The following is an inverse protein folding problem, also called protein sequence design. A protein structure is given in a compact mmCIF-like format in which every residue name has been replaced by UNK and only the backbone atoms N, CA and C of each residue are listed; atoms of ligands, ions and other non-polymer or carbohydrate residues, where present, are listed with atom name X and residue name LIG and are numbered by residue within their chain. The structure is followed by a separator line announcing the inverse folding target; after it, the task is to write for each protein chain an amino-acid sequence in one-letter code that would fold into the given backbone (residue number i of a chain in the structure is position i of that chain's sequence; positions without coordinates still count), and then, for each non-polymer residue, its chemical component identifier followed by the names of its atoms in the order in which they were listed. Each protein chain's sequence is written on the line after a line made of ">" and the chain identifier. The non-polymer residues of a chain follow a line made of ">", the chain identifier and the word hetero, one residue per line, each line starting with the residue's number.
data_IF_437605560397
#
_entry.id   IF_437605560397
#
_cell.length_a   1.000
_cell.length_b   1.000
_cell.length_c   1.000
_cell.angle_alpha   90.00
_cell.angle_beta   90.00
_cell.angle_gamma   90.00
#
_symmetry.space_group_name_H-M   'P 1'
#
loop_
_entity.id
_entity.type
_entity.pdbx_description
1 polymer ?
#
# COMPACT_ATOMS: atom_id res chain seq x y z
N UNK A 1 -20.16 -3.19 7.26
CA UNK A 1 -18.99 -3.15 7.53
C UNK A 1 -19.10 -1.38 8.31
N UNK A 2 -18.67 -1.18 9.78
CA UNK A 2 -18.51 0.28 10.19
C UNK A 2 -17.71 1.56 9.02
N UNK A 3 -18.17 2.21 9.43
CA UNK A 3 -16.92 3.28 9.17
C UNK A 3 -15.65 3.29 10.07
N UNK A 4 -14.46 3.99 9.38
CA UNK A 4 -13.14 3.66 10.16
C UNK A 4 -12.47 2.60 10.46
N UNK A 5 -11.96 2.27 11.33
CA UNK A 5 -11.08 1.23 11.74
C UNK A 5 -11.76 0.04 12.05
N UNK A 6 -11.62 -1.25 11.77
CA UNK A 6 -12.45 -1.75 12.31
C UNK A 6 -11.76 -3.30 13.32
N UNK A 7 -12.90 -3.42 14.25
CA UNK A 7 -12.24 -4.28 15.37
C UNK A 7 -12.77 -5.49 15.35
N UNK A 8 -12.17 -6.52 15.84
CA UNK A 8 -12.72 -8.31 15.78
C UNK A 8 -11.96 -8.76 17.16
N UNK A 9 -12.30 -9.80 17.33
CA UNK A 9 -11.78 -10.47 18.41
C UNK A 9 -11.10 -11.61 17.93
N UNK A 10 -11.72 -12.32 16.49
CA UNK A 10 -11.53 -13.32 15.16
C UNK A 10 -11.32 -12.60 14.35
N UNK A 11 -10.97 -14.42 13.28
CA UNK A 11 -11.19 -14.05 11.78
C UNK A 11 -12.66 -14.41 11.67
N UNK A 12 -13.64 -14.91 12.40
CA UNK A 12 -15.11 -15.10 11.91
C UNK A 12 -15.79 -14.10 12.17
N UNK A 13 -15.38 -13.23 13.03
CA UNK A 13 -16.44 -11.85 13.61
C UNK A 13 -15.58 -10.74 12.66
N UNK A 14 -14.27 -11.04 12.18
CA UNK A 14 -13.79 -10.06 11.34
C UNK A 14 -14.29 -10.45 9.94
N UNK A 15 -14.51 -11.22 9.38
CA UNK A 15 -15.36 -11.98 8.04
C UNK A 15 -16.76 -11.52 8.26
N UNK A 16 -17.56 -11.91 9.19
CA UNK A 16 -18.93 -11.38 9.25
C UNK A 16 -19.23 -9.94 8.95
N UNK A 17 -17.86 -9.11 9.27
CA UNK A 17 -18.27 -7.87 9.16
C UNK A 17 -18.49 -7.43 7.50
N UNK A 18 -18.19 -8.42 6.27
CA UNK A 18 -18.26 -8.34 4.91
C UNK A 18 -19.75 -8.86 4.77
N UNK A 19 -20.60 -9.15 5.44
CA UNK A 19 -22.26 -9.87 5.38
C UNK A 19 -21.59 -10.75 4.33
N UNK A 20 -22.73 -10.41 3.45
CA UNK A 20 -23.34 -10.95 1.72
C UNK A 20 -21.92 -11.49 1.10
N UNK A 21 -20.32 -10.34 1.80
CA UNK A 21 -19.11 -10.94 0.90
C UNK A 21 -18.49 -12.15 1.53
N UNK A 22 -19.00 -12.13 3.07
CA UNK A 22 -18.08 -13.37 3.78
C UNK A 22 -16.89 -14.38 2.77
N UNK A 23 -17.99 -14.61 1.81
CA UNK A 23 -17.37 -15.83 1.15
C UNK A 23 -15.88 -15.45 0.16
N UNK A 24 -15.96 -14.03 -0.01
CA UNK A 24 -15.40 -13.46 -1.58
C UNK A 24 -14.24 -12.91 -0.63
N UNK A 25 -14.56 -12.81 0.79
CA UNK A 25 -13.61 -11.56 1.80
C UNK A 25 -12.66 -12.88 2.56
N UNK A 26 -13.12 -13.89 2.65
CA UNK A 26 -12.35 -15.29 3.34
C UNK A 26 -11.16 -15.51 2.18
N UNK A 27 -11.94 -15.59 0.66
CA UNK A 27 -10.81 -16.14 -0.54
C UNK A 27 -10.36 -15.18 -0.36
N UNK A 28 -10.00 -13.81 -0.27
CA UNK A 28 -9.29 -13.07 -0.43
C UNK A 28 -8.06 -12.64 0.65
N UNK A 29 -8.46 -12.49 2.08
CA UNK A 29 -7.83 -12.22 3.03
C UNK A 29 -6.87 -13.54 3.98
N UNK A 30 -7.79 -14.88 3.65
CA UNK A 30 -7.48 -15.63 4.40
C UNK A 30 -7.52 -17.30 2.94
N UNK A 31 -7.02 -17.34 2.19
CA UNK A 31 -7.06 -18.47 1.09
C UNK A 31 -6.87 -19.71 1.54
N UNK A 32 -5.93 -19.59 2.45
CA UNK A 32 -5.38 -21.08 2.76
C UNK A 32 -5.86 -21.52 4.38
N UNK A 33 -6.68 -20.60 4.66
CA UNK A 33 -7.03 -20.91 6.28
C UNK A 33 -6.13 -20.42 7.45
N UNK A 34 -5.03 -20.26 6.70
CA UNK A 34 -3.27 -20.12 7.45
C UNK A 34 -2.91 -18.63 7.72
N UNK A 35 -3.83 -17.49 7.72
CA UNK A 35 -3.33 -16.54 7.66
C UNK A 35 -3.36 -15.78 9.08
N UNK A 36 -2.29 -15.23 9.87
CA UNK A 36 -2.24 -15.01 11.68
C UNK A 36 -3.62 -14.13 11.46
N UNK A 37 -4.52 -14.03 12.10
CA UNK A 37 -5.37 -13.28 13.03
C UNK A 37 -5.04 -11.97 12.72
N UNK A 38 -3.97 -11.77 13.56
CA UNK A 38 -3.65 -10.21 13.55
C UNK A 38 -3.44 -9.95 12.36
N UNK A 39 -2.58 -10.83 11.82
CA UNK A 39 -2.05 -10.13 10.53
C UNK A 39 -3.39 -9.92 9.20
N UNK A 40 -4.30 -11.11 9.55
CA UNK A 40 -5.74 -10.37 8.42
C UNK A 40 -6.45 -9.45 9.06
N UNK A 41 -6.33 -9.04 10.24
CA UNK A 41 -7.02 -7.59 10.84
C UNK A 41 -5.89 -6.39 10.42
N UNK A 42 -4.72 -5.99 10.20
CA UNK A 42 -4.05 -5.70 9.91
C UNK A 42 -4.06 -4.83 8.34
N UNK A 43 -3.91 -6.06 7.51
CA UNK A 43 -4.56 -6.06 5.90
C UNK A 43 -5.78 -5.78 5.70
N UNK A 44 -7.17 -6.01 6.52
CA UNK A 44 -9.10 -5.45 6.49
C UNK A 44 -8.69 -4.08 6.70
N UNK A 45 -7.85 -3.53 7.71
CA UNK A 45 -7.49 -2.25 8.11
C UNK A 45 -6.96 -1.13 6.96
N UNK A 46 -5.68 -1.67 6.39
CA UNK A 46 -5.02 -0.99 5.46
C UNK A 46 -6.08 -0.58 4.32
N UNK A 47 -6.72 -1.89 3.53
CA UNK A 47 -7.30 -1.95 2.34
C UNK A 47 -8.81 -1.13 2.87
N UNK A 48 -9.29 -1.27 3.70
CA UNK A 48 -10.56 -0.43 3.94
C UNK A 48 -10.25 1.23 4.03
N UNK A 49 -9.15 1.16 5.23
CA UNK A 49 -8.72 2.56 5.42
C UNK A 49 -8.18 3.43 4.32
N UNK A 50 -7.22 2.84 3.91
CA UNK A 50 -5.82 3.57 2.84
C UNK A 50 -5.84 3.35 1.67
N UNK A 51 -5.77 2.16 1.28
CA UNK A 51 -5.45 1.55 -0.03
C UNK A 51 -6.28 1.48 -0.96
N UNK A 52 -7.95 1.34 -0.32
CA UNK A 52 -8.91 1.51 -1.52
C UNK A 52 -9.46 2.69 -1.61
N UNK A 53 -9.36 3.80 -0.57
CA UNK A 53 -9.67 4.82 -0.89
C UNK A 53 -8.69 5.16 -1.82
N UNK A 54 -7.47 5.33 -1.38
CA UNK A 54 -6.49 5.81 -2.76
C UNK A 54 -6.26 5.38 -3.94
N UNK A 55 -6.81 4.10 -4.63
CA UNK A 55 -7.15 3.22 -5.55
C UNK A 55 -8.36 4.24 -6.37
N UNK A 56 -9.63 3.97 -5.30
CA UNK A 56 -10.75 5.27 -5.61
C UNK A 56 -10.24 6.23 -5.96
N UNK A 57 -9.66 7.06 -5.36
CA UNK A 57 -8.97 8.05 -6.05
C UNK A 57 -8.68 8.58 -7.06
N UNK A 58 -7.38 7.47 -7.26
CA UNK A 58 -6.72 7.53 -8.71
C UNK A 58 -7.81 7.22 -9.71
N UNK A 59 -8.67 5.97 -9.48
CA UNK A 59 -9.94 6.24 -10.72
C UNK A 59 -10.39 7.24 -11.16
N UNK A 60 -11.19 8.04 -10.26
CA UNK A 60 -11.70 9.23 -10.39
C UNK A 60 -11.03 10.23 -10.61
N UNK A 61 -9.64 10.30 -10.60
CA UNK A 61 -8.71 11.60 -11.40
C UNK A 61 -8.50 11.03 -13.06
N UNK A 62 -7.99 9.60 -13.12
CA UNK A 62 -8.14 9.19 -14.41
C UNK A 62 -9.54 9.10 -15.34
N UNK A 63 -10.45 8.63 -15.06
CA UNK A 63 -11.89 9.11 -15.23
C UNK A 63 -12.34 10.27 -15.75
N UNK A 64 -11.45 11.17 -15.08
CA UNK A 64 -11.56 13.03 -15.58
C UNK A 64 -10.76 13.62 -16.60
N UNK A 65 -9.83 12.23 -17.65
CA UNK A 65 -8.62 12.43 -18.09
C UNK A 65 -7.67 13.25 -17.03
N UNK A 66 -7.48 13.52 -15.97
CA UNK A 66 -6.35 13.67 -15.28
C UNK A 66 -5.12 12.67 -14.98
N UNK A 67 -3.87 12.53 -15.22
CA UNK A 67 -2.84 12.07 -15.07
C UNK A 67 -3.29 11.17 -13.46
N UNK A 68 -2.77 10.25 -13.10
CA UNK A 68 -2.74 9.64 -11.57
C UNK A 68 -1.47 8.93 -11.57
N UNK A 69 -0.68 8.70 -10.44
CA UNK A 69 0.47 7.87 -10.33
C UNK A 69 0.30 7.43 -8.58
N UNK A 70 0.10 5.86 -9.00
CA UNK A 70 -0.03 5.46 -7.69
C UNK A 70 1.26 4.38 -7.50
N UNK A 71 1.04 3.65 -6.07
CA UNK A 71 2.52 3.33 -5.39
C UNK A 71 1.97 2.46 -4.20
N UNK A 72 2.84 1.92 -3.72
CA UNK A 72 2.85 0.91 -2.70
C UNK A 72 4.39 1.00 -2.03
N UNK A 73 4.26 1.56 -0.96
CA UNK A 73 5.74 1.17 0.07
C UNK A 73 5.36 0.29 0.50
N UNK A 74 6.67 -0.96 0.46
CA UNK A 74 6.96 -2.03 1.17
C UNK A 74 8.11 -2.32 1.77
N UNK A 75 8.86 -1.31 1.79
CA UNK A 75 10.50 -0.99 2.15
C UNK A 75 10.25 -0.82 3.65
N UNK A 76 11.36 -1.86 4.78
CA UNK A 76 11.17 -1.82 6.15
C UNK A 76 12.43 -1.87 6.46
N UNK A 77 13.38 -0.94 6.93
CA UNK A 77 14.74 -0.98 7.60
C UNK A 77 14.48 -1.60 8.50
N UNK A 78 15.95 -3.05 8.05
CA UNK A 78 16.67 -3.72 9.55
C UNK A 78 16.04 -3.24 10.94
N UNK A 79 16.54 -2.39 11.11
CA UNK A 79 16.09 -1.77 13.03
C UNK A 79 14.78 -1.52 13.27
N UNK A 80 13.86 -1.91 11.97
CA UNK A 80 12.07 -1.34 11.87
C UNK A 80 11.55 -3.28 12.27
N UNK A 81 12.16 -4.13 11.65
CA UNK A 81 11.57 -4.99 11.01
C UNK A 81 10.93 -6.33 12.17
N UNK A 82 11.28 -5.85 13.36
CA UNK A 82 10.74 -6.57 14.79
C UNK A 82 9.07 -5.91 15.33
N UNK A 83 9.37 -4.36 14.88
CA UNK A 83 8.22 -3.68 15.21
C UNK A 83 7.24 -3.68 13.94
N UNK A 84 7.75 -3.82 12.83
CA UNK A 84 6.98 -3.71 11.39
C UNK A 84 6.94 -5.26 11.02
N UNK A 85 6.45 -5.73 12.06
CA UNK A 85 6.53 -7.77 11.29
C UNK A 85 5.60 -8.16 10.19
N UNK A 86 4.39 -7.18 10.10
CA UNK A 86 3.46 -7.08 9.19
C UNK A 86 3.72 -6.48 8.00
N UNK A 87 5.07 -5.87 7.85
CA UNK A 87 5.45 -4.75 6.71
C UNK A 87 5.52 -3.60 7.18
N UNK A 88 5.65 -2.36 6.27
CA UNK A 88 5.42 -0.57 6.69
C UNK A 88 4.02 -0.07 7.26
N UNK A 89 4.45 0.44 8.34
CA UNK A 89 3.44 1.28 9.02
C UNK A 89 2.77 1.80 8.11
N UNK A 90 1.92 2.47 8.70
CA UNK A 90 0.82 3.73 8.35
C UNK A 90 2.35 5.26 8.78
N UNK A 91 2.36 5.99 7.44
CA UNK A 91 3.51 7.03 7.52
C UNK A 91 4.82 6.56 7.39
N UNK A 92 5.24 5.48 7.62
CA UNK A 92 6.00 5.22 7.54
C UNK A 92 7.41 5.77 6.70
N UNK A 93 6.97 5.93 4.90
CA UNK A 93 7.30 6.27 3.88
C UNK A 93 7.93 7.76 4.22
N UNK A 94 7.69 8.36 5.04
CA UNK A 94 7.58 10.31 4.86
C UNK A 94 8.96 10.43 4.97
N UNK A 95 9.61 10.01 5.66
CA UNK A 95 11.25 10.30 5.96
C UNK A 95 12.12 10.28 4.85
N UNK A 96 11.73 8.63 3.85
CA UNK A 96 12.31 8.32 2.82
C UNK A 96 11.96 9.33 1.71
N UNK A 97 10.76 9.75 1.51
CA UNK A 97 10.25 10.54 0.97
C UNK A 97 10.71 12.25 0.60
N UNK A 98 11.63 12.18 1.66
CA UNK A 98 12.02 13.93 2.05
C UNK A 98 13.37 13.42 2.28
N UNK A 99 14.08 12.17 2.21
CA UNK A 99 15.27 12.03 2.30
C UNK A 99 16.06 12.75 3.61
N UNK A 100 15.77 12.43 4.79
CA UNK A 100 16.18 12.97 5.71
C UNK A 100 15.95 12.19 6.62
N UNK A 101 16.49 10.70 6.75
CA UNK A 101 16.72 9.55 7.61
C UNK A 101 17.61 9.88 8.72
N UNK A 102 16.87 9.93 10.30
CA UNK A 102 17.28 10.44 11.08
C UNK A 102 17.84 9.64 12.12
N UNK A 103 18.75 8.81 12.94
CA UNK A 103 18.40 7.94 13.46
C UNK A 103 18.17 8.36 14.93
N UNK A 104 17.00 7.83 15.90
CA UNK A 104 16.16 8.18 16.98
C UNK A 104 15.90 7.15 17.59
N UNK A 105 16.00 7.24 18.97
CA UNK A 105 14.86 5.85 19.49
C UNK A 105 15.48 4.29 19.29
N UNK A 106 16.72 3.98 19.27
CA UNK A 106 17.03 2.70 18.72
C UNK A 106 17.01 2.48 17.31
N UNK A 107 16.28 3.35 15.98
CA UNK A 107 16.24 2.84 14.94
C UNK A 107 17.55 3.64 14.69
N UNK A 108 18.74 2.66 13.63
CA UNK A 108 19.57 2.92 13.00
C UNK A 108 19.30 2.92 11.59
N UNK A 109 19.66 3.57 10.41
CA UNK A 109 19.36 3.59 9.01
C UNK A 109 21.06 3.01 8.48
N UNK A 110 20.68 2.29 7.40
CA UNK A 110 22.09 1.37 7.00
C UNK A 110 21.83 2.65 5.63
N UNK A 111 22.96 2.45 4.81
CA UNK A 111 23.43 2.65 3.60
C UNK A 111 22.17 2.34 2.45
N UNK A 112 21.81 1.44 2.46
CA UNK A 112 20.56 0.82 1.95
C UNK A 112 19.37 1.66 2.07
N UNK A 113 19.26 2.11 3.40
CA UNK A 113 17.81 2.81 3.95
C UNK A 113 18.34 4.33 3.16
N UNK A 114 18.99 4.71 3.39
CA UNK A 114 19.24 6.21 2.47
C UNK A 114 19.63 6.03 0.82
N UNK A 115 20.07 5.22 0.38
CA UNK A 115 19.82 4.52 -1.27
C UNK A 115 18.08 4.61 -1.41
N UNK A 116 17.32 3.96 -0.48
CA UNK A 116 16.05 3.94 -0.84
C UNK A 116 15.37 5.32 -0.37
N UNK A 117 16.03 5.89 0.47
CA UNK A 117 15.46 7.63 0.58
C UNK A 117 15.62 8.26 -0.50
N UNK A 118 16.81 8.31 -1.15
CA UNK A 118 17.57 9.29 -2.52
C UNK A 118 16.63 8.70 -3.53
N UNK A 119 15.97 7.67 -3.62
CA UNK A 119 15.44 6.71 -4.77
C UNK A 119 14.17 7.86 -4.46
N UNK A 120 13.40 7.38 -4.04
CA UNK A 120 11.63 7.76 -3.10
C UNK A 120 11.96 9.11 -3.53
N UNK A 121 12.57 9.93 -2.83
CA UNK A 121 13.22 11.61 -3.32
C UNK A 121 13.50 12.11 -4.55
N UNK A 122 13.82 11.30 -5.68
CA UNK A 122 14.22 11.49 -6.93
C UNK A 122 12.86 11.63 -7.81
N UNK A 123 12.06 10.61 -6.99
CA UNK A 123 10.55 10.67 -8.09
C UNK A 123 9.44 11.94 -7.30
N UNK A 124 9.69 11.58 -6.32
CA UNK A 124 8.91 12.89 -5.76
C UNK A 124 9.57 14.72 -6.15
N UNK A 125 10.57 14.75 -6.02
CA UNK A 125 11.14 15.93 -6.96
C UNK A 125 10.96 16.11 -8.60
N UNK A 126 10.53 14.88 -9.17
CA UNK A 126 10.67 14.89 -10.28
C UNK A 126 9.05 15.57 -10.65
N UNK A 127 8.09 15.01 -10.03
CA UNK A 127 6.91 15.01 -9.88
C UNK A 127 5.89 16.25 -9.66
N UNK A 128 7.27 17.21 -8.30
CA UNK A 128 6.69 18.14 -8.27
C UNK A 128 7.60 19.43 -9.10
N UNK A 129 8.30 19.18 -10.04
CA UNK A 129 8.94 19.78 -11.24
C UNK A 129 7.81 19.61 -12.01
N UNK A 130 7.67 18.77 -12.87
CA UNK A 130 7.19 18.33 -13.76
C UNK A 130 5.57 17.81 -14.24
N UNK A 131 4.86 17.33 -12.61
CA UNK A 131 3.61 16.63 -13.09
C UNK A 131 4.21 14.73 -13.30
N UNK A 132 5.27 14.78 -14.00
CA UNK A 132 5.68 13.35 -14.11
C UNK A 132 6.70 12.68 -12.95
N UNK A 133 7.00 12.05 -12.34
CA UNK A 133 8.17 11.05 -11.69
C UNK A 133 8.78 10.55 -12.11
N UNK A 134 8.59 10.39 -13.48
CA UNK A 134 10.28 9.80 -14.11
C UNK A 134 11.27 10.49 -14.44
N UNK A 135 12.48 10.20 -14.09
CA UNK A 135 13.38 10.50 -15.01
C UNK A 135 14.83 9.67 -15.42
N UNK A 136 16.07 10.03 -15.57
CA UNK A 136 16.90 9.35 -16.22
C UNK A 136 17.47 8.60 -15.15
N UNK A 137 17.45 7.10 -15.38
CA UNK A 137 18.20 6.15 -14.53
C UNK A 137 17.36 5.99 -13.40
N UNK A 138 15.91 5.82 -13.55
CA UNK A 138 14.67 5.46 -12.48
C UNK A 138 14.10 4.31 -13.37
N UNK A 139 13.67 3.22 -12.93
CA UNK A 139 12.56 2.78 -13.16
C UNK A 139 11.21 3.64 -13.66
N UNK A 140 10.57 3.09 -14.68
CA UNK A 140 9.27 3.53 -15.12
C UNK A 140 8.19 3.64 -14.33
N UNK A 141 7.77 4.78 -13.96
CA UNK A 141 6.16 4.72 -12.68
C UNK A 141 5.07 4.67 -13.74
N UNK A 142 4.59 3.88 -14.34
CA UNK A 142 3.25 3.89 -15.11
C UNK A 142 2.04 4.92 -14.51
N UNK A 143 1.44 5.60 -15.66
CA UNK A 143 0.22 6.30 -15.11
C UNK A 143 -0.63 5.18 -15.00
N UNK A 144 -1.08 5.28 -14.16
CA UNK A 144 -2.70 4.18 -13.16
C UNK A 144 -3.41 4.46 -14.30
N UNK A 145 -3.96 2.74 -14.50
CA UNK A 145 -4.79 2.71 -15.57
C UNK A 145 -5.81 1.68 -14.82
N UNK A 146 -7.09 1.68 -14.64
CA UNK A 146 -7.80 1.06 -14.00
C UNK A 146 -8.35 -0.66 -14.58
N UNK A 147 -7.70 -0.37 -15.86
CA UNK A 147 -7.77 -1.90 -16.76
C UNK A 147 -6.40 -2.54 -16.89
N UNK A 148 -5.21 -2.51 -16.13
CA UNK A 148 -4.24 -2.99 -15.98
C UNK A 148 -4.22 -3.13 -14.21
N UNK A 149 -3.87 -4.47 -14.11
CA UNK A 149 -3.88 -4.57 -12.83
C UNK A 149 -2.42 -4.54 -12.19
N UNK A 150 -1.81 -3.08 -12.19
CA UNK A 150 -0.30 -2.68 -11.70
C UNK A 150 -0.32 -1.97 -10.34
N UNK A 151 0.94 -1.52 -10.08
CA UNK A 151 1.07 -0.96 -9.00
C UNK A 151 2.45 -0.28 -9.37
N UNK A 152 2.96 0.92 -8.97
CA UNK A 152 4.24 1.50 -8.59
C UNK A 152 5.11 0.27 -7.21
N UNK A 153 5.63 -0.33 -6.81
CA UNK A 153 6.36 -0.15 -5.51
C UNK A 153 7.68 -0.53 -5.21
N UNK A 154 7.77 0.38 -4.04
CA UNK A 154 9.29 0.50 -3.17
C UNK A 154 9.17 -0.69 -2.58
N UNK A 155 9.96 -1.97 -2.90
CA UNK A 155 9.66 -3.13 -2.51
C UNK A 155 11.07 -3.38 -0.93
N UNK A 156 10.68 -4.26 -0.60
CA UNK A 156 11.61 -5.15 0.27
C UNK A 156 12.44 -5.07 0.53
N UNK A 157 13.45 -4.82 -0.83
CA UNK A 157 14.85 -5.29 -1.38
C UNK A 157 15.05 -3.81 -1.66
N UNK A 158 14.42 -3.06 -1.45
CA UNK A 158 15.01 -1.20 -1.80
C UNK A 158 15.03 -1.03 -3.08
N UNK A 159 14.69 -2.39 -4.03
CA UNK A 159 14.18 -1.95 -5.37
C UNK A 159 12.81 -1.33 -5.49
N UNK A 160 12.78 -0.72 -6.85
CA UNK A 160 11.51 -0.06 -7.40
C UNK A 160 10.96 -0.69 -8.55
N UNK A 161 9.98 -0.78 -8.97
CA UNK A 161 8.81 -0.83 -10.29
C UNK A 161 7.50 -1.02 -10.57
N UNK A 162 6.88 -0.97 -11.60
CA UNK A 162 5.86 -1.98 -11.77
C UNK A 162 5.76 -3.11 -11.49
N UNK A 163 4.15 -3.63 -10.74
CA UNK A 163 4.55 -4.84 -10.35
C UNK A 163 2.95 -5.39 -10.76
N UNK A 164 2.48 -6.81 -10.46
CA UNK A 164 1.01 -6.84 -10.23
C UNK A 164 0.80 -6.67 -9.55
N UNK A 165 -0.21 -5.73 -8.99
CA UNK A 165 -1.02 -5.51 -7.77
C UNK A 165 -1.60 -7.03 -7.07
N UNK A 166 -0.85 -7.53 -6.31
CA UNK A 166 -1.62 -8.48 -5.64
C UNK A 166 -2.44 -8.45 -4.10
N UNK A 167 -2.88 -7.22 -4.04
CA UNK A 167 -4.30 -7.19 -3.61
C UNK A 167 -5.33 -6.51 -3.82
N UNK A 168 -5.19 -6.89 -5.32
CA UNK A 168 -6.54 -6.28 -6.37
C UNK A 168 -7.77 -6.97 -5.59
N UNK A 169 -7.59 -8.59 -5.12
CA UNK A 169 -8.98 -9.22 -4.76
C UNK A 169 -9.61 -8.41 -3.75
N UNK A 170 -8.34 -8.55 -2.53
CA UNK A 170 -8.77 -7.45 -1.25
C UNK A 170 -9.49 -6.15 -1.45
N UNK A 171 -9.23 -5.18 -2.18
CA UNK A 171 -9.35 -4.47 -2.80
C UNK A 171 -10.67 -4.46 -3.68
N UNK A 172 -11.05 -5.32 -4.30
CA UNK A 172 -12.36 -5.47 -5.54
C UNK A 172 -13.44 -5.59 -4.15
N UNK A 173 -13.22 -7.02 -3.33
CA UNK A 173 -13.50 -7.35 -1.83
C UNK A 173 -14.53 -6.01 -0.94
N UNK A 174 -13.32 -5.06 -0.97
CA UNK A 174 -13.61 -3.73 -0.17
C UNK A 174 -14.42 -2.75 -0.41
N UNK A 175 -14.25 -2.45 -2.16
CA UNK A 175 -15.03 -1.13 -3.39
C UNK A 175 -16.29 -2.14 -3.09
N UNK A 176 -16.75 -3.47 -3.62
CA UNK A 176 -17.80 -4.16 -2.97
C UNK A 176 -18.89 -3.82 -2.22
N UNK A 177 -18.60 -3.87 -0.83
CA UNK A 177 -18.69 -3.88 0.53
C UNK A 177 -19.14 -1.88 0.36
N UNK A 178 -18.52 -1.61 0.08
CA UNK A 178 -18.93 -0.21 0.03
C UNK A 178 -19.95 0.55 -1.04
N UNK A 179 -19.85 -0.03 -2.34
CA UNK A 179 -20.89 0.06 -2.97
C UNK A 179 -22.60 -0.17 -2.60
N UNK A 180 -23.23 0.72 -2.74
CA UNK A 180 -24.50 0.78 -2.32
C UNK A 180 -25.41 -0.43 -3.11
N UNK A 181 -26.22 -1.26 -2.26
CA UNK A 181 -27.57 -2.23 -2.78
C UNK A 181 -28.17 -1.52 -3.82
#
# INVERSE_FOLDING_TARGET
>A
MPAGFVNANSKEELLALFGNRKQEAAAAYDANGNTEFAKMLAYVNTDKVWAEPARFTARRFTAKGAPAYLYLFSYVSASMQQWMRFGASHASEISYVFDNLVDRNNIVFTEQDKQVAKLMNGYWINFAKTGNPNGKGLPEWPLYNEKINEVFEFRQDGSAGAIEDLRKNRLDVIEKTFEKK
#
